data_IF_400088835901
#
_entry.id   IF_400088835901
#
_cell.length_a   1.000
_cell.length_b   1.000
_cell.length_c   1.000
_cell.angle_alpha   90.00
_cell.angle_beta   90.00
_cell.angle_gamma   90.00
#
_symmetry.space_group_name_H-M   'P 1'
#
loop_
_entity.id
_entity.type
_entity.pdbx_description
1 polymer ?
#
# COMPACT_ATOMS: atom_id res chain seq x y z
N UNK A 1 29.06 -35.33 -48.74
CA UNK A 1 29.86 -34.65 -47.68
C UNK A 1 30.41 -32.96 -46.57
N UNK A 2 28.97 -32.39 -45.95
CA UNK A 2 28.98 -32.73 -44.62
C UNK A 2 30.01 -31.02 -44.06
N UNK A 3 29.19 -29.63 -44.22
CA UNK A 3 29.51 -28.79 -43.53
C UNK A 3 28.30 -28.71 -42.82
N UNK A 4 27.72 -29.42 -41.58
CA UNK A 4 26.82 -28.24 -40.76
C UNK A 4 27.35 -27.09 -40.43
N UNK A 5 26.58 -25.82 -40.66
CA UNK A 5 26.74 -24.77 -40.20
C UNK A 5 25.23 -24.97 -39.21
N UNK A 6 25.48 -25.27 -37.83
CA UNK A 6 24.38 -24.44 -36.52
C UNK A 6 24.83 -23.13 -35.89
N UNK A 7 24.22 -22.36 -36.45
CA UNK A 7 24.57 -21.33 -35.84
C UNK A 7 23.69 -21.27 -34.78
N UNK A 8 23.81 -21.40 -33.36
CA UNK A 8 23.35 -21.11 -32.19
C UNK A 8 23.59 -19.64 -31.75
N UNK A 9 22.80 -18.54 -31.62
CA UNK A 9 23.53 -17.47 -31.02
C UNK A 9 21.80 -16.79 -30.44
N UNK A 10 20.79 -17.31 -28.85
CA UNK A 10 20.93 -16.33 -28.04
C UNK A 10 20.07 -15.46 -28.21
N UNK A 11 18.99 -15.50 -27.81
CA UNK A 11 17.94 -14.87 -26.81
C UNK A 11 17.67 -13.53 -27.14
N UNK A 12 17.43 -12.84 -27.59
CA UNK A 12 16.51 -11.59 -27.97
C UNK A 12 15.18 -11.46 -26.46
N UNK A 13 16.11 -11.05 -25.51
CA UNK A 13 14.97 -10.69 -24.32
C UNK A 13 15.95 -9.68 -23.50
N UNK A 14 15.71 -8.24 -24.59
CA UNK A 14 15.68 -6.86 -23.59
C UNK A 14 15.34 -5.94 -25.02
N UNK A 15 14.12 -5.57 -25.38
CA UNK A 15 13.58 -4.42 -25.68
C UNK A 15 12.45 -4.30 -25.04
N UNK A 16 12.26 -4.68 -23.68
CA UNK A 16 10.83 -3.84 -23.10
C UNK A 16 11.33 -2.48 -22.93
N UNK A 17 11.17 -1.76 -23.81
CA UNK A 17 11.03 -0.61 -24.47
C UNK A 17 8.96 0.09 -23.95
N UNK A 18 8.84 0.10 -23.00
CA UNK A 18 7.83 0.54 -22.34
C UNK A 18 7.47 1.33 -22.71
N UNK A 19 6.40 1.77 -23.94
CA UNK A 19 6.18 2.72 -24.70
C UNK A 19 4.35 2.26 -24.71
N UNK A 20 4.01 1.40 -23.91
CA UNK A 20 2.40 1.01 -23.77
C UNK A 20 2.01 0.54 -22.38
N UNK A 21 1.47 1.48 -22.10
CA UNK A 21 1.49 0.77 -20.54
C UNK A 21 0.35 -0.03 -19.89
N UNK A 22 0.69 -1.32 -20.38
CA UNK A 22 0.06 -2.72 -19.52
C UNK A 22 1.22 -3.02 -19.49
N UNK A 23 1.65 -2.80 -17.87
CA UNK A 23 2.75 -3.89 -17.20
C UNK A 23 2.33 -4.93 -17.94
N UNK A 24 3.12 -6.17 -17.40
CA UNK A 24 3.48 -7.62 -17.43
C UNK A 24 2.19 -7.90 -16.29
N UNK A 25 2.17 -7.10 -14.83
CA UNK A 25 1.60 -7.18 -13.92
C UNK A 25 -0.30 -7.06 -14.11
N UNK A 26 -0.23 -5.80 -14.86
CA UNK A 26 -2.07 -4.94 -15.53
C UNK A 26 -2.35 -6.24 -16.14
N UNK A 27 -1.93 -7.03 -16.97
CA UNK A 27 -2.53 -8.03 -17.78
C UNK A 27 -2.80 -9.33 -17.06
N UNK A 28 -1.70 -9.33 -16.17
CA UNK A 28 -2.14 -11.05 -15.33
C UNK A 28 -3.10 -10.27 -14.23
N UNK A 29 -3.22 -8.88 -13.59
CA UNK A 29 -4.38 -8.54 -12.59
C UNK A 29 -5.44 -8.80 -13.39
N UNK A 30 -5.49 -8.28 -14.63
CA UNK A 30 -7.16 -8.54 -15.92
C UNK A 30 -7.33 -9.72 -16.21
N UNK A 31 -6.14 -10.92 -16.25
CA UNK A 31 -6.70 -12.20 -16.56
C UNK A 31 -7.06 -12.51 -15.20
N UNK A 32 -7.05 -12.18 -13.87
CA UNK A 32 -7.68 -13.44 -12.77
C UNK A 32 -8.41 -12.38 -12.14
N UNK A 33 -9.07 -11.07 -12.76
CA UNK A 33 -10.05 -10.41 -12.32
C UNK A 33 -11.40 -11.47 -12.17
N UNK A 34 -11.64 -12.17 -13.21
CA UNK A 34 -12.90 -13.05 -12.93
C UNK A 34 -12.98 -14.08 -11.80
N UNK A 35 -11.55 -14.78 -11.58
CA UNK A 35 -11.16 -15.32 -10.63
C UNK A 35 -11.35 -15.30 -9.37
N UNK A 36 -10.80 -14.05 -8.86
CA UNK A 36 -10.53 -13.44 -7.36
C UNK A 36 -11.53 -12.65 -7.09
N UNK A 37 -12.56 -12.57 -6.42
CA UNK A 37 -13.18 -11.36 -6.02
C UNK A 37 -12.95 -10.69 -4.49
N UNK A 38 -11.29 -10.37 -4.74
CA UNK A 38 -10.62 -9.47 -3.90
C UNK A 38 -10.50 -8.29 -4.78
N UNK A 39 -11.23 -6.95 -2.93
CA UNK A 39 -11.04 -5.57 -3.35
C UNK A 39 -9.41 -5.70 -3.91
N UNK A 40 -9.54 -4.42 -4.81
CA UNK A 40 -8.53 -4.33 -5.28
C UNK A 40 -7.48 -3.18 -4.57
N UNK A 41 -7.98 -2.33 -3.18
CA UNK A 41 -7.05 -2.13 -1.89
C UNK A 41 -6.87 -3.26 -1.11
N UNK A 42 -7.18 -4.24 -1.12
CA UNK A 42 -6.71 -5.26 -0.64
C UNK A 42 -5.59 -6.09 -0.68
N UNK A 43 -5.43 -6.59 -2.63
CA UNK A 43 -4.44 -7.13 -3.44
C UNK A 43 -2.75 -5.51 -3.14
N UNK A 44 -3.22 -4.26 -3.28
CA UNK A 44 -2.44 -3.74 -3.28
C UNK A 44 -1.88 -3.30 -1.91
N UNK A 45 -2.73 -3.51 -1.18
CA UNK A 45 -1.71 -3.46 0.49
C UNK A 45 -1.07 -4.61 1.00
N UNK A 46 -1.85 -5.84 0.11
CA UNK A 46 -0.73 -6.79 0.61
C UNK A 46 0.67 -7.19 -0.14
N UNK A 47 0.11 -6.77 -1.14
CA UNK A 47 1.78 -6.57 -2.21
C UNK A 47 3.01 -5.34 -1.54
N UNK A 48 2.47 -4.42 -0.85
CA UNK A 48 2.94 -3.31 -0.48
C UNK A 48 3.79 -3.91 0.78
N UNK A 49 2.86 -4.56 1.37
CA UNK A 49 3.31 -5.48 2.90
C UNK A 49 4.29 -6.27 2.30
N UNK A 50 4.31 -6.83 1.48
CA UNK A 50 5.53 -8.13 1.41
C UNK A 50 6.54 -7.22 0.59
N UNK A 51 6.53 -6.44 -0.19
CA UNK A 51 8.04 -5.19 -0.60
C UNK A 51 8.48 -4.61 0.46
N UNK A 52 7.84 -4.42 1.57
CA UNK A 52 8.36 -3.34 3.12
C UNK A 52 9.16 -4.14 3.83
N UNK A 53 8.66 -5.89 3.72
CA UNK A 53 9.44 -6.63 4.11
C UNK A 53 10.79 -6.56 3.79
N UNK A 54 11.35 -6.36 2.71
CA UNK A 54 12.65 -6.16 2.22
C UNK A 54 13.83 -5.12 2.33
N UNK A 55 14.80 -4.94 1.43
CA UNK A 55 15.75 -4.03 2.43
C UNK A 55 16.18 -2.54 0.99
N UNK A 56 16.29 -1.12 0.76
CA UNK A 56 17.12 -0.79 0.30
C UNK A 56 15.39 0.33 -0.49
N UNK A 57 15.81 1.23 -1.13
CA UNK A 57 14.83 2.28 -1.53
C UNK A 57 13.13 1.76 -1.92
N UNK A 58 13.08 1.07 -2.72
CA UNK A 58 11.89 -0.01 -2.86
C UNK A 58 10.98 -0.16 -1.68
N UNK A 59 11.67 -0.90 -0.69
CA UNK A 59 11.10 -1.13 0.78
C UNK A 59 10.79 -0.06 1.80
N UNK A 60 11.60 0.67 1.00
CA UNK A 60 11.09 2.10 2.13
C UNK A 60 10.36 2.87 1.35
N UNK A 61 10.21 3.18 0.42
CA UNK A 61 8.73 3.77 -1.01
C UNK A 61 7.43 2.74 -0.11
N UNK A 62 7.66 1.20 -0.23
CA UNK A 62 6.39 0.51 0.24
C UNK A 62 6.29 0.94 2.26
N UNK A 63 7.35 0.97 2.95
CA UNK A 63 6.75 1.28 4.18
C UNK A 63 5.73 2.85 4.24
N UNK A 64 6.12 3.86 3.58
CA UNK A 64 6.02 5.08 3.15
C UNK A 64 4.48 5.01 2.81
N UNK A 65 4.01 3.98 1.88
CA UNK A 65 3.37 4.15 1.19
C UNK A 65 2.25 3.85 2.40
N UNK A 66 2.47 2.74 2.63
CA UNK A 66 1.66 1.86 4.17
C UNK A 66 1.17 3.03 5.26
N UNK A 67 2.08 3.55 5.23
CA UNK A 67 1.67 4.80 6.19
C UNK A 67 0.96 6.03 6.01
N UNK A 68 1.15 6.35 4.87
CA UNK A 68 -0.11 7.49 4.30
C UNK A 68 -1.27 6.45 3.95
N UNK A 69 -1.43 5.24 3.98
CA UNK A 69 -2.70 4.53 3.37
C UNK A 69 -2.88 4.53 4.64
N UNK A 70 -2.23 4.65 6.04
CA UNK A 70 -3.02 4.04 7.57
C UNK A 70 -3.47 5.65 8.21
N UNK A 71 -2.67 6.46 7.51
CA UNK A 71 -3.46 7.95 7.82
C UNK A 71 -4.44 8.13 7.17
N UNK A 72 -4.51 7.67 5.74
CA UNK A 72 -6.05 8.28 5.30
C UNK A 72 -7.15 7.34 5.67
N UNK A 73 -6.80 6.19 6.20
CA UNK A 73 -7.61 5.40 6.60
C UNK A 73 -8.19 6.03 7.95
N UNK A 74 -7.29 6.08 8.58
CA UNK A 74 -7.86 6.58 9.58
C UNK A 74 -8.61 7.85 9.67
N UNK A 75 -8.38 9.15 9.04
CA UNK A 75 -8.69 10.09 8.58
C UNK A 75 -10.22 9.86 8.03
N UNK A 76 -10.32 9.01 7.20
CA UNK A 76 -11.87 8.49 6.75
C UNK A 76 -12.51 8.03 7.72
N UNK A 77 -11.91 7.24 8.66
CA UNK A 77 -12.87 6.21 9.83
C UNK A 77 -12.60 7.61 11.06
N UNK A 78 -12.55 9.02 10.93
CA UNK A 78 -12.52 9.76 11.86
C UNK A 78 -14.37 10.17 12.34
N UNK A 79 -14.55 10.12 13.30
CA UNK A 79 -15.33 10.52 14.43
C UNK A 79 -15.58 11.97 14.43
N UNK A 80 -16.53 11.90 15.07
CA UNK A 80 -17.00 14.20 14.75
C UNK A 80 -16.23 14.52 16.04
N UNK A 81 -15.46 15.17 15.64
CA UNK A 81 -14.44 16.19 16.59
C UNK A 81 -15.31 16.80 17.53
N UNK A 82 -14.73 16.50 18.97
CA UNK A 82 -15.04 16.78 19.99
C UNK A 82 -14.67 18.14 20.67
N UNK A 83 -15.28 19.10 21.60
CA UNK A 83 -14.53 20.07 22.23
C UNK A 83 -13.87 19.70 23.13
N UNK A 84 -12.55 20.18 23.52
CA UNK A 84 -11.51 19.88 24.53
C UNK A 84 -12.31 19.74 25.91
N UNK A 85 -13.21 20.24 26.53
CA UNK A 85 -13.96 20.34 27.72
C UNK A 85 -14.99 18.83 27.60
N UNK A 86 -14.83 18.15 26.62
CA UNK A 86 -16.02 16.59 26.73
C UNK A 86 -14.71 15.65 26.88
N UNK A 87 -13.46 16.09 26.57
CA UNK A 87 -12.40 15.30 26.42
C UNK A 87 -11.75 15.33 27.55
N UNK A 88 -11.44 16.36 27.86
CA UNK A 88 -10.89 16.53 29.56
C UNK A 88 -10.54 15.19 30.48
N UNK A 89 -9.32 14.47 30.76
CA UNK A 89 -9.44 13.85 31.65
C UNK A 89 -9.64 14.57 33.10
N UNK A 90 -10.29 13.25 34.40
CA UNK A 90 -10.26 13.99 35.88
C UNK A 90 -9.19 14.78 36.08
N UNK A 91 -9.11 15.27 36.98
CA UNK A 91 -7.76 16.18 37.30
C UNK A 91 -6.79 17.38 36.49
N UNK A 92 -7.37 17.71 35.29
CA UNK A 92 -7.10 18.06 33.96
C UNK A 92 -6.14 17.91 33.43
N UNK A 93 -6.03 16.95 33.40
CA UNK A 93 -5.07 16.01 32.63
C UNK A 93 -5.11 15.80 31.26
N UNK A 94 -3.87 16.36 30.24
CA UNK A 94 -3.95 16.80 28.93
C UNK A 94 -2.76 15.73 28.30
N UNK A 95 -3.33 14.79 27.93
CA UNK A 95 -2.18 13.90 26.67
C UNK A 95 -2.68 13.40 25.61
N UNK A 96 -1.94 12.38 24.90
CA UNK A 96 -2.21 12.32 23.25
C UNK A 96 -3.81 11.51 23.15
N UNK A 97 -4.69 11.01 24.27
CA UNK A 97 -5.57 10.31 24.53
C UNK A 97 -7.02 11.77 24.45
N UNK A 98 -6.53 12.80 24.83
CA UNK A 98 -7.48 13.93 25.41
C UNK A 98 -7.44 14.58 23.47
N UNK A 99 -5.98 14.57 22.78
CA UNK A 99 -5.62 14.79 21.81
C UNK A 99 -6.57 14.19 20.73
N UNK A 100 -6.18 12.75 20.67
CA UNK A 100 -7.10 11.83 19.73
C UNK A 100 -8.62 11.97 19.98
N UNK A 101 -9.07 12.07 21.24
CA UNK A 101 -10.40 12.12 21.43
C UNK A 101 -10.86 13.29 20.62
N UNK A 102 -10.74 14.81 21.02
CA UNK A 102 -11.08 15.95 20.52
C UNK A 102 -11.13 15.96 18.73
N UNK A 103 -9.71 15.55 18.10
CA UNK A 103 -9.79 15.38 16.81
C UNK A 103 -11.11 13.92 16.23
N UNK A 104 -11.75 13.28 17.58
CA UNK A 104 -12.85 12.49 16.58
C UNK A 104 -12.07 10.56 16.53
N UNK A 105 -10.50 10.61 16.67
CA UNK A 105 -10.08 9.51 15.94
C UNK A 105 -10.06 8.40 17.46
N UNK A 106 -10.18 8.43 18.51
CA UNK A 106 -10.33 7.99 19.76
C UNK A 106 -11.88 8.36 20.24
N UNK A 107 -12.37 7.27 20.82
CA UNK A 107 -13.55 7.31 22.06
C UNK A 107 -13.27 7.80 23.65
N UNK A 108 -14.25 8.75 24.08
CA UNK A 108 -13.59 9.12 25.53
C UNK A 108 -14.08 7.63 26.46
N UNK A 109 -12.81 7.11 26.95
CA UNK A 109 -13.08 5.92 27.80
C UNK A 109 -12.78 6.42 29.38
N UNK A 110 -12.70 7.38 29.91
CA UNK A 110 -12.01 8.32 30.86
C UNK A 110 -13.21 9.00 31.93
#
# INVERSE_FOLDING_TARGET
>A
MKTILTSLAILSCTTLASAEEKTALAEAAEAMKPIIEIPADYLQKSIMQSLAGGKGPLAEGARRNLTMQAQRDREAYRGVRRPMRECIKPDNVIDDDVKECTEGTREKTW
#
